data_IF_318385303697
#
_entry.id   IF_318385303697
#
_cell.length_a   1.000
_cell.length_b   1.000
_cell.length_c   1.000
_cell.angle_alpha   90.00
_cell.angle_beta   90.00
_cell.angle_gamma   90.00
#
_symmetry.space_group_name_H-M   'P 1'
#
loop_
_entity.id
_entity.type
_entity.pdbx_description
1 polymer ?
#
# COMPACT_ATOMS: atom_id res chain seq x y z
N UNK A 1 9.94 10.37 33.94
CA UNK A 1 9.94 10.99 32.47
C UNK A 1 10.28 9.80 31.43
N UNK A 2 9.59 9.31 30.45
CA UNK A 2 9.33 8.61 29.32
C UNK A 2 9.70 9.04 27.85
N UNK A 3 10.89 8.70 27.09
CA UNK A 3 11.45 8.99 25.67
C UNK A 3 10.77 8.30 24.75
N UNK A 4 10.11 8.65 24.24
CA UNK A 4 9.34 7.80 22.76
C UNK A 4 9.40 8.69 21.57
N UNK A 5 10.28 7.68 20.56
CA UNK A 5 11.31 7.53 19.52
C UNK A 5 10.26 7.52 18.38
N UNK A 6 9.66 8.25 17.17
CA UNK A 6 8.69 7.94 16.49
C UNK A 6 9.32 8.32 14.96
N UNK A 7 9.11 7.37 14.05
CA UNK A 7 9.29 7.09 13.26
C UNK A 7 7.97 7.02 11.80
N UNK A 8 8.00 7.53 10.90
CA UNK A 8 6.90 6.61 9.45
C UNK A 8 7.88 6.16 8.24
N UNK A 9 8.22 5.21 8.01
CA UNK A 9 8.85 4.19 6.90
C UNK A 9 8.06 3.91 5.66
N UNK A 10 8.45 3.47 4.61
CA UNK A 10 7.74 3.53 3.47
C UNK A 10 6.73 4.28 2.54
N UNK A 11 6.03 4.13 1.80
CA UNK A 11 4.85 4.91 1.18
C UNK A 11 3.86 5.45 2.47
N UNK A 12 3.28 6.62 1.93
CA UNK A 12 2.48 6.87 2.87
C UNK A 12 1.13 6.76 2.43
N UNK A 13 0.30 6.99 3.77
CA UNK A 13 -1.32 6.65 3.59
C UNK A 13 -2.18 7.55 4.70
N UNK A 14 -3.54 7.65 4.20
CA UNK A 14 -4.38 8.63 4.84
C UNK A 14 -3.92 8.70 6.75
N UNK A 15 -4.27 7.22 6.85
CA UNK A 15 -4.17 6.72 8.70
C UNK A 15 -2.89 7.01 8.84
N UNK A 16 -1.53 7.51 8.58
CA UNK A 16 -0.66 8.05 9.53
C UNK A 16 -0.31 8.64 10.44
N UNK A 17 -0.65 10.16 10.34
CA UNK A 17 -1.25 11.05 11.01
C UNK A 17 -2.10 11.01 11.90
N UNK A 18 -2.90 10.21 11.98
CA UNK A 18 -4.39 9.49 12.40
C UNK A 18 -3.30 8.57 13.86
N UNK A 19 -2.62 7.88 13.05
CA UNK A 19 -1.85 6.79 14.01
C UNK A 19 -1.34 7.03 15.13
N UNK A 20 0.01 7.89 14.61
CA UNK A 20 0.35 8.91 15.46
C UNK A 20 0.19 9.50 16.54
N UNK A 21 -1.04 10.50 16.51
CA UNK A 21 -2.44 11.44 17.27
C UNK A 21 -2.54 9.86 18.27
N UNK A 22 -3.12 8.97 17.30
CA UNK A 22 -3.41 8.08 18.66
C UNK A 22 -2.91 7.15 19.76
N UNK A 23 -1.64 7.45 19.32
CA UNK A 23 -0.30 6.87 20.46
C UNK A 23 -0.08 7.68 21.24
N UNK A 24 -0.10 9.64 20.68
CA UNK A 24 0.48 10.14 21.37
C UNK A 24 -0.35 10.26 22.88
N UNK A 25 -1.74 10.61 22.15
CA UNK A 25 -2.92 10.58 23.42
C UNK A 25 -2.96 9.64 24.15
N UNK A 26 -2.60 8.33 23.62
CA UNK A 26 -2.79 7.35 24.86
C UNK A 26 -1.36 7.43 25.68
N UNK A 27 -0.19 7.82 25.00
CA UNK A 27 0.70 8.05 25.96
C UNK A 27 0.60 9.42 27.38
N UNK A 28 -0.06 10.56 26.56
CA UNK A 28 -0.20 11.57 27.05
C UNK A 28 -1.55 10.63 28.63
N UNK A 29 -2.35 9.91 28.39
CA UNK A 29 -2.89 9.74 29.28
C UNK A 29 -2.70 8.93 30.37
N UNK A 30 -1.93 8.27 29.99
CA UNK A 30 -1.31 6.98 30.86
C UNK A 30 0.36 7.37 31.63
N UNK A 31 1.20 7.96 31.39
CA UNK A 31 2.47 8.79 31.18
C UNK A 31 2.33 10.08 32.08
N UNK A 32 2.97 10.66 32.95
CA UNK A 32 2.94 11.79 33.79
C UNK A 32 4.10 12.78 32.94
N UNK A 33 5.27 12.46 32.90
CA UNK A 33 6.14 13.11 31.83
C UNK A 33 6.45 12.28 30.60
N UNK A 34 6.29 13.02 29.22
CA UNK A 34 6.40 12.56 28.45
C UNK A 34 7.32 13.29 27.76
N UNK A 35 8.40 12.60 26.65
CA UNK A 35 8.88 13.46 25.80
C UNK A 35 8.92 12.47 24.13
N UNK A 36 8.62 13.45 22.94
CA UNK A 36 8.71 12.51 22.32
C UNK A 36 9.18 13.13 21.08
N UNK A 37 9.90 12.28 20.20
CA UNK A 37 11.33 12.31 18.95
C UNK A 37 10.90 11.85 18.17
N UNK A 38 10.24 12.74 17.16
CA UNK A 38 9.68 12.49 15.59
C UNK A 38 10.74 12.62 14.58
N UNK A 39 11.59 11.55 14.45
CA UNK A 39 12.35 11.02 13.36
C UNK A 39 12.04 11.37 12.14
N UNK A 40 12.49 12.69 10.69
CA UNK A 40 12.18 13.11 10.00
C UNK A 40 12.28 11.80 9.04
N UNK A 41 11.43 11.70 8.10
CA UNK A 41 12.27 11.21 6.85
C UNK A 41 12.40 9.46 6.98
N UNK A 42 11.75 9.16 7.80
CA UNK A 42 11.78 7.71 8.51
C UNK A 42 13.34 7.26 8.88
N UNK A 43 13.60 6.08 8.86
CA UNK A 43 14.90 5.55 9.23
C UNK A 43 16.46 6.04 9.06
N UNK A 44 16.12 7.05 7.80
CA UNK A 44 17.07 7.82 7.66
C UNK A 44 17.40 8.90 8.73
N UNK A 45 15.98 9.81 9.42
CA UNK A 45 16.28 10.69 10.60
C UNK A 45 16.94 9.97 12.11
N UNK A 46 16.79 8.38 12.12
CA UNK A 46 17.28 7.85 12.55
C UNK A 46 18.59 7.48 12.83
N UNK A 47 18.96 7.11 11.74
CA UNK A 47 20.54 7.16 11.10
C UNK A 47 21.67 8.02 11.64
N UNK A 48 20.83 9.50 11.20
CA UNK A 48 21.65 10.36 11.06
C UNK A 48 21.59 11.75 12.06
N UNK A 49 20.30 11.12 13.14
CA UNK A 49 20.26 11.96 14.29
C UNK A 49 19.37 13.07 13.77
N UNK A 50 18.35 13.18 12.74
CA UNK A 50 17.51 14.07 12.16
C UNK A 50 16.23 14.31 12.88
N UNK A 51 15.79 14.40 14.14
CA UNK A 51 14.63 14.90 14.67
C UNK A 51 13.98 15.96 15.50
N UNK A 52 13.05 16.10 15.62
CA UNK A 52 12.29 17.64 16.31
C UNK A 52 11.60 16.68 17.86
N UNK A 53 11.86 17.18 18.78
CA UNK A 53 10.57 16.78 20.02
C UNK A 53 9.57 17.69 19.25
N UNK A 54 8.69 16.77 20.09
CA UNK A 54 7.18 17.29 19.78
C UNK A 54 6.65 17.23 20.79
N UNK A 55 5.20 18.11 20.49
CA UNK A 55 4.46 18.51 21.95
C UNK A 55 3.01 17.75 21.41
N UNK A 56 2.14 17.80 22.55
CA UNK A 56 0.52 17.59 21.94
C UNK A 56 0.40 18.43 21.17
N UNK A 57 0.59 19.87 20.95
CA UNK A 57 0.17 20.65 19.73
C UNK A 57 0.78 20.02 18.69
N UNK A 58 1.52 19.58 18.62
CA UNK A 58 2.31 19.22 16.83
C UNK A 58 0.95 17.92 16.45
N UNK A 59 0.81 17.21 17.26
CA UNK A 59 -1.00 16.50 16.77
C UNK A 59 -1.98 16.76 16.92
N UNK A 60 -2.24 18.12 17.24
CA UNK A 60 -4.06 18.80 17.03
C UNK A 60 -3.97 18.71 15.45
N UNK A 61 -5.15 18.67 15.02
CA UNK A 61 -5.38 19.11 13.65
C UNK A 61 -5.15 18.47 12.47
N UNK A 62 -4.35 16.99 13.15
CA UNK A 62 -3.79 15.90 12.05
C UNK A 62 -5.04 14.77 11.58
N UNK A 63 -6.08 14.52 12.60
CA UNK A 63 -6.54 13.69 12.17
C UNK A 63 -6.93 13.14 10.80
N UNK A 64 -7.28 14.26 10.07
CA UNK A 64 -7.70 14.08 8.66
C UNK A 64 -6.64 15.04 7.43
N UNK A 65 -5.63 15.17 8.19
CA UNK A 65 -4.42 15.14 7.35
C UNK A 65 -3.70 14.27 6.86
N UNK A 66 -3.93 14.17 5.50
CA UNK A 66 -3.05 13.30 4.25
C UNK A 66 -1.56 12.68 4.58
N UNK A 67 -0.91 11.96 4.31
CA UNK A 67 0.61 12.07 4.39
C UNK A 67 1.38 11.71 5.54
N UNK A 68 2.19 12.19 6.44
CA UNK A 68 2.63 12.31 7.87
C UNK A 68 3.62 13.40 7.62
N UNK A 69 3.22 13.88 9.15
CA UNK A 69 3.88 15.29 9.70
C UNK A 69 5.54 15.15 9.59
N UNK A 70 6.01 14.07 9.89
CA UNK A 70 7.36 13.26 9.89
C UNK A 70 8.24 13.30 8.87
N UNK A 71 7.50 13.12 7.57
CA UNK A 71 7.63 12.57 6.40
C UNK A 71 8.23 11.21 6.30
N UNK A 72 8.95 10.49 5.70
CA UNK A 72 8.70 9.36 5.25
C UNK A 72 10.21 8.91 4.10
N UNK A 73 10.78 8.06 3.65
CA UNK A 73 11.37 8.03 2.69
C UNK A 73 11.72 6.00 2.92
N UNK A 74 12.21 5.44 1.90
CA UNK A 74 12.06 3.71 1.45
C UNK A 74 13.53 3.95 1.92
N UNK A 75 14.34 3.03 2.95
CA UNK A 75 15.35 2.33 2.93
C UNK A 75 15.11 0.87 3.08
N UNK A 76 15.76 0.37 1.92
CA UNK A 76 15.53 -1.45 1.55
C UNK A 76 16.05 -1.68 2.46
N UNK A 77 15.71 -3.13 3.38
CA UNK A 77 15.82 -3.97 4.65
C UNK A 77 17.39 -4.36 4.40
N UNK A 78 17.21 -4.95 2.56
CA UNK A 78 18.51 -5.60 2.46
C UNK A 78 19.72 -5.00 2.42
N UNK A 79 19.63 -3.34 2.72
CA UNK A 79 20.79 -2.47 2.61
C UNK A 79 20.75 -1.83 3.76
N UNK A 80 20.54 -2.63 4.75
CA UNK A 80 20.26 -1.73 6.15
C UNK A 80 21.55 -2.32 6.60
N UNK A 81 22.67 -3.41 6.52
CA UNK A 81 23.30 -3.93 7.19
C UNK A 81 24.35 -3.54 6.28
N UNK A 82 23.96 -2.62 5.14
CA UNK A 82 25.64 -2.25 4.12
C UNK A 82 25.85 -0.95 4.49
N UNK A 83 27.37 -0.91 5.01
CA UNK A 83 27.52 0.63 4.93
C UNK A 83 26.88 1.55 3.87
N UNK A 84 27.11 2.85 4.71
CA UNK A 84 26.52 4.12 3.42
C UNK A 84 27.73 4.05 2.60
N UNK A 85 27.95 5.41 1.46
CA UNK A 85 28.50 5.50 0.75
C UNK A 85 30.22 6.20 1.51
N UNK A 86 29.97 6.71 2.61
CA UNK A 86 31.16 7.15 3.75
C UNK A 86 31.22 6.52 4.72
N UNK A 87 30.82 4.53 4.27
CA UNK A 87 31.41 3.94 5.44
C UNK A 87 30.87 3.74 6.52
N UNK A 88 29.81 4.20 6.83
CA UNK A 88 28.90 4.32 7.84
C UNK A 88 27.86 3.03 8.36
N UNK A 89 27.99 2.73 9.27
CA UNK A 89 27.29 1.30 9.56
C UNK A 89 25.65 1.74 10.26
N UNK A 90 24.48 1.31 9.27
CA UNK A 90 23.62 2.16 9.67
C UNK A 90 23.09 1.80 10.83
N UNK A 91 23.01 0.25 11.20
CA UNK A 91 22.42 -0.27 12.57
C UNK A 91 23.05 0.43 13.48
N UNK A 92 24.33 0.31 13.95
CA UNK A 92 25.13 1.09 14.84
C UNK A 92 24.82 2.27 14.58
N UNK A 93 24.71 3.15 14.15
CA UNK A 93 24.34 4.11 13.42
C UNK A 93 22.70 4.72 14.04
N UNK A 94 21.98 3.47 14.21
CA UNK A 94 20.85 3.85 14.49
C UNK A 94 20.63 4.01 16.46
N UNK A 95 21.00 2.66 16.59
CA UNK A 95 21.37 2.25 17.96
C UNK A 95 22.28 3.37 19.28
N UNK A 96 23.23 3.98 18.32
CA UNK A 96 23.70 5.31 18.91
C UNK A 96 23.33 6.24 19.33
N UNK A 97 22.14 6.32 17.87
CA UNK A 97 21.28 7.46 18.52
C UNK A 97 20.18 7.67 19.59
N UNK A 98 19.27 6.13 19.63
CA UNK A 98 18.65 5.43 20.27
C UNK A 98 19.06 5.69 22.01
N UNK A 99 20.42 5.69 22.22
CA UNK A 99 21.12 5.26 23.75
C UNK A 99 21.30 6.88 23.48
N UNK A 100 21.62 7.68 22.86
CA UNK A 100 22.62 8.90 22.84
C UNK A 100 20.83 9.76 23.57
N UNK A 101 20.00 9.31 23.24
CA UNK A 101 18.72 10.03 23.67
C UNK A 101 17.97 9.45 24.72
N UNK A 102 18.12 8.55 25.00
CA UNK A 102 18.09 7.59 26.44
C UNK A 102 16.82 7.18 26.29
N UNK A 103 16.57 7.03 24.52
CA UNK A 103 15.02 6.52 24.14
C UNK A 103 14.51 5.35 25.21
N UNK A 104 13.62 5.21 25.93
CA UNK A 104 12.78 4.05 26.52
C UNK A 104 11.92 2.99 25.88
N UNK A 105 11.49 3.11 24.31
CA UNK A 105 10.78 2.87 23.09
C UNK A 105 11.03 3.80 21.74
N UNK A 106 10.68 2.89 20.92
CA UNK A 106 10.82 3.38 19.37
C UNK A 106 9.56 2.39 18.90
N UNK A 107 8.81 4.06 18.63
CA UNK A 107 7.56 3.43 17.49
C UNK A 107 7.52 3.61 16.56
N UNK A 108 7.37 2.58 15.45
CA UNK A 108 7.55 2.63 13.84
C UNK A 108 6.24 2.61 13.20
N UNK A 109 6.17 3.24 12.66
CA UNK A 109 4.82 3.05 12.04
C UNK A 109 5.24 3.10 10.27
N UNK A 110 4.67 1.48 9.17
CA UNK A 110 5.18 1.12 8.38
C UNK A 110 4.41 -0.26 7.90
N UNK A 111 5.30 -0.60 6.43
CA UNK A 111 4.93 -1.96 6.13
C UNK A 111 5.49 -2.99 5.93
N UNK A 112 5.70 -4.23 5.11
CA UNK A 112 6.40 -5.46 5.41
C UNK A 112 8.08 -5.25 5.46
N UNK A 113 8.47 -3.90 4.66
CA UNK A 113 10.07 -4.08 4.75
C UNK A 113 10.43 -2.68 5.99
N UNK A 114 9.72 -2.31 6.48
CA UNK A 114 9.89 -1.29 7.64
C UNK A 114 9.66 -2.26 8.81
N UNK A 115 8.53 -3.63 8.95
CA UNK A 115 8.50 -4.36 9.99
C UNK A 115 10.20 -4.85 10.19
N UNK A 116 10.01 -5.28 9.06
CA UNK A 116 11.54 -6.32 8.88
C UNK A 116 13.05 -5.55 9.71
N UNK A 117 13.05 -4.34 9.61
CA UNK A 117 14.16 -3.43 9.95
C UNK A 117 13.74 -2.95 11.52
N UNK A 118 12.36 -3.01 12.08
CA UNK A 118 11.74 -2.97 13.39
C UNK A 118 12.50 -4.16 14.12
N UNK A 119 12.20 -5.37 13.52
CA UNK A 119 12.08 -6.47 14.22
C UNK A 119 14.23 -6.43 14.18
N UNK A 120 14.82 -5.90 13.00
CA UNK A 120 16.46 -6.04 12.97
C UNK A 120 16.53 -5.43 14.80
N UNK A 121 16.26 -4.18 14.84
CA UNK A 121 16.51 -3.34 15.85
C UNK A 121 16.05 -4.20 17.20
N UNK A 122 14.74 -4.86 17.05
CA UNK A 122 14.55 -5.83 18.38
C UNK A 122 15.50 -6.74 18.87
N UNK A 123 16.13 -7.56 17.40
CA UNK A 123 17.36 -8.34 17.76
C UNK A 123 18.66 -8.18 18.26
N UNK A 124 18.68 -6.52 18.04
CA UNK A 124 19.82 -5.78 18.59
C UNK A 124 19.84 -5.14 19.72
N UNK A 125 18.42 -5.75 20.52
CA UNK A 125 18.13 -5.28 21.65
C UNK A 125 17.79 -3.60 22.09
N UNK A 126 17.15 -2.99 20.88
CA UNK A 126 16.33 -2.17 21.48
C UNK A 126 15.12 -2.54 21.52
N UNK A 127 13.89 -1.63 22.34
CA UNK A 127 12.96 -1.54 22.65
C UNK A 127 11.92 -1.09 21.42
N UNK A 128 11.22 -1.21 20.62
CA UNK A 128 10.71 -1.34 19.35
C UNK A 128 9.00 -1.62 19.36
N UNK A 129 7.95 -0.60 19.34
CA UNK A 129 6.89 -1.43 18.79
C UNK A 129 6.54 -1.44 17.09
N UNK A 130 6.88 -1.89 16.41
CA UNK A 130 5.85 -1.82 14.92
C UNK A 130 4.37 -1.59 15.06
N UNK A 131 3.86 -0.83 14.39
CA UNK A 131 2.26 -0.56 13.76
C UNK A 131 2.13 -0.65 12.45
N UNK A 132 1.78 -1.58 12.18
CA UNK A 132 1.36 -2.29 10.51
C UNK A 132 0.46 -1.41 9.60
N UNK A 133 0.87 -0.43 9.06
CA UNK A 133 0.49 0.66 8.20
C UNK A 133 1.28 0.04 6.64
N UNK A 134 0.31 -0.62 5.78
CA UNK A 134 -0.29 -0.63 4.50
C UNK A 134 -1.70 -0.25 4.04
N UNK A 135 -1.86 -0.10 2.73
CA UNK A 135 -2.81 -0.10 2.24
C UNK A 135 -3.67 -1.72 1.46
N UNK A 136 -2.40 -2.45 1.24
CA UNK A 136 -2.73 -3.64 0.63
C UNK A 136 -3.06 -4.90 1.66
N UNK A 137 -3.19 -4.59 2.96
CA UNK A 137 -3.42 -5.64 4.09
C UNK A 137 -2.46 -6.86 4.14
N UNK A 138 -1.65 -6.75 3.80
CA UNK A 138 -0.67 -7.99 3.46
C UNK A 138 -0.03 -8.03 4.75
N UNK A 139 0.37 -7.70 5.80
CA UNK A 139 1.27 -7.70 6.63
C UNK A 139 0.49 -9.00 7.55
N UNK A 140 1.11 -9.92 7.75
CA UNK A 140 1.46 -11.03 8.90
C UNK A 140 0.73 -10.70 10.48
N UNK A 141 -0.30 -11.12 11.07
CA UNK A 141 -0.11 -11.05 12.17
C UNK A 141 -1.36 -9.79 12.49
N UNK A 142 -1.76 -9.56 11.74
CA UNK A 142 -2.97 -8.52 12.03
C UNK A 142 -4.16 -8.81 10.90
N UNK A 143 -5.32 -8.31 11.62
CA UNK A 143 -6.40 -8.43 10.82
C UNK A 143 -6.86 -7.36 10.00
N UNK A 144 -6.39 -6.07 10.01
CA UNK A 144 -6.06 -4.89 9.37
C UNK A 144 -5.18 -3.71 9.87
N UNK A 145 -4.86 -3.31 8.64
CA UNK A 145 -3.09 -2.85 8.49
C UNK A 145 -4.19 -1.23 8.47
N UNK A 146 -3.43 -0.09 9.03
CA UNK A 146 -3.41 1.40 9.32
C UNK A 146 -3.49 2.15 7.67
N UNK A 147 -4.60 2.42 7.61
CA UNK A 147 -4.60 2.90 5.83
C UNK A 147 -5.64 1.93 5.20
N UNK A 148 -5.54 0.82 5.21
CA UNK A 148 -6.17 -0.41 4.00
C UNK A 148 -7.73 0.40 4.16
N UNK A 149 -9.17 0.67 5.29
CA UNK A 149 -10.35 1.49 5.39
C UNK A 149 -10.40 2.53 4.31
N UNK A 150 -9.02 3.35 4.72
CA UNK A 150 -9.21 4.49 4.25
C UNK A 150 -9.19 4.70 2.14
N UNK A 151 -8.22 3.45 1.85
CA UNK A 151 -7.96 3.16 0.64
C UNK A 151 -9.18 2.34 0.01
N UNK A 152 -9.93 1.22 0.71
CA UNK A 152 -10.97 1.14 0.04
C UNK A 152 -12.13 2.11 0.05
N UNK A 153 -12.56 2.54 1.13
CA UNK A 153 -13.45 3.91 0.47
C UNK A 153 -13.39 4.87 -0.24
N UNK A 154 -11.97 5.53 -0.74
CA UNK A 154 -11.41 6.32 -1.68
C UNK A 154 -11.19 5.63 -3.20
N UNK A 155 -10.94 4.29 -2.91
CA UNK A 155 -11.49 3.12 -4.33
C UNK A 155 -12.83 3.08 -4.59
N UNK A 156 -13.69 2.50 -3.57
CA UNK A 156 -14.87 2.56 -3.93
C UNK A 156 -15.81 3.71 -4.41
N UNK A 157 -15.27 5.34 -3.71
CA UNK A 157 -15.67 6.37 -4.50
C UNK A 157 -15.67 6.72 -5.70
N UNK A 158 -14.29 6.33 -5.83
CA UNK A 158 -13.83 6.51 -7.39
C UNK A 158 -14.36 5.06 -8.47
N UNK A 159 -14.96 3.97 -8.16
CA UNK A 159 -15.59 3.39 -9.02
C UNK A 159 -16.45 3.54 -9.04
N UNK A 160 -17.51 4.42 -8.27
CA UNK A 160 -19.21 4.60 -7.96
C UNK A 160 -19.06 6.15 -8.67
N UNK A 161 -18.09 6.78 -9.15
CA UNK A 161 -18.14 8.12 -9.80
C UNK A 161 -18.31 7.72 -11.60
N UNK A 162 -17.69 6.72 -11.55
CA UNK A 162 -17.84 6.38 -13.23
C UNK A 162 -18.92 5.55 -13.57
N UNK A 163 -19.88 4.86 -12.54
CA UNK A 163 -21.46 4.60 -12.68
C UNK A 163 -22.07 5.00 -13.92
N UNK A 164 -22.76 6.59 -13.71
CA UNK A 164 -23.30 7.23 -14.40
C UNK A 164 -22.59 7.52 -15.64
N UNK A 165 -21.32 8.13 -16.36
CA UNK A 165 -20.70 7.95 -17.65
C UNK A 165 -20.42 6.76 -18.01
N UNK A 166 -20.38 5.71 -17.32
CA UNK A 166 -20.49 4.18 -18.07
C UNK A 166 -21.74 3.61 -18.39
N UNK A 167 -22.64 4.10 -18.08
CA UNK A 167 -24.16 4.35 -18.46
C UNK A 167 -24.57 5.00 -19.47
N UNK A 168 -24.11 5.92 -19.28
CA UNK A 168 -24.51 6.72 -20.23
C UNK A 168 -23.84 6.83 -21.78
N UNK A 169 -22.73 6.04 -21.55
CA UNK A 169 -21.72 6.10 -22.94
C UNK A 169 -22.02 4.26 -23.73
N UNK A 170 -22.73 3.24 -22.63
CA UNK A 170 -22.45 2.28 -23.01
C UNK A 170 -21.30 1.42 -23.23
N UNK A 171 -20.34 1.89 -22.26
CA UNK A 171 -18.85 1.43 -22.45
C UNK A 171 -18.38 0.33 -21.33
N UNK A 172 -17.31 -0.26 -21.58
CA UNK A 172 -16.63 -1.27 -20.57
C UNK A 172 -15.65 -0.33 -19.77
N UNK A 173 -15.90 -0.26 -18.53
CA UNK A 173 -14.29 1.06 -17.85
C UNK A 173 -13.57 -0.31 -17.25
N UNK A 174 -12.41 -0.10 -16.87
CA UNK A 174 -11.35 -1.30 -16.39
C UNK A 174 -10.62 -0.04 -15.45
N UNK A 175 -11.09 -0.25 -14.37
CA UNK A 175 -10.39 0.30 -12.67
C UNK A 175 -9.86 -0.59 -12.13
N UNK A 176 -7.97 0.13 -12.65
CA UNK A 176 -6.92 -0.72 -11.52
C UNK A 176 -6.83 -0.40 -10.23
N UNK A 177 -6.70 -1.02 -9.62
CA UNK A 177 -6.36 -0.99 -8.27
C UNK A 177 -5.30 -1.14 -7.81
N UNK A 178 -4.60 -0.58 -6.86
CA UNK A 178 -3.22 -1.24 -6.15
C UNK A 178 -3.71 -2.06 -4.94
N UNK A 179 -2.43 -2.67 -4.79
CA UNK A 179 -2.79 -4.00 -3.49
C UNK A 179 -1.44 -4.86 -4.13
N UNK A 180 -0.60 -4.40 -4.86
CA UNK A 180 0.17 -5.10 -4.68
C UNK A 180 0.67 -6.32 -5.72
N UNK A 181 0.58 -7.76 -4.36
CA UNK A 181 0.60 -9.02 -5.06
C UNK A 181 -0.83 -9.63 -4.37
N UNK A 182 -1.50 -9.09 -3.53
CA UNK A 182 -2.61 -9.52 -2.76
C UNK A 182 -4.09 -8.52 -3.51
N UNK A 183 -4.93 -9.17 -3.78
CA UNK A 183 -6.67 -8.46 -4.03
C UNK A 183 -7.56 -8.07 -3.01
N UNK A 184 -7.30 -7.73 -1.71
CA UNK A 184 -8.10 -7.29 -0.96
C UNK A 184 -8.54 -5.97 -0.95
N UNK A 185 -8.00 -4.83 -1.41
CA UNK A 185 -8.10 -3.75 -1.35
C UNK A 185 -9.28 -3.55 -2.73
N UNK A 186 -8.68 -4.11 -4.23
CA UNK A 186 -9.81 -4.53 -5.25
C UNK A 186 -10.81 -5.26 -5.12
N UNK A 187 -11.02 -6.36 -4.10
CA UNK A 187 -12.37 -7.17 -3.93
C UNK A 187 -13.11 -6.37 -3.24
N UNK A 188 -12.77 -5.56 -1.90
CA UNK A 188 -13.43 -4.87 -1.05
C UNK A 188 -14.33 -3.59 -1.96
N UNK A 189 -13.17 -2.73 -2.78
CA UNK A 189 -13.75 -1.66 -3.28
C UNK A 189 -14.56 -2.03 -4.49
N UNK A 190 -14.05 -3.29 -5.14
CA UNK A 190 -14.97 -3.51 -6.14
C UNK A 190 -16.49 -4.36 -6.20
N UNK A 191 -16.74 -4.83 -4.61
CA UNK A 191 -17.65 -5.20 -4.23
C UNK A 191 -18.55 -3.98 -3.99
N UNK A 192 -17.79 -3.06 -3.20
CA UNK A 192 -18.63 -1.77 -2.25
C UNK A 192 -19.28 -0.91 -3.43
N UNK A 193 -18.29 -1.15 -4.44
CA UNK A 193 -18.47 0.35 -5.76
C UNK A 193 -19.21 -0.56 -6.87
N UNK A 194 -19.81 -1.71 -7.25
CA UNK A 194 -20.95 -2.64 -7.69
C UNK A 194 -19.84 -2.81 -9.23
N UNK A 195 -18.51 -3.18 -9.03
CA UNK A 195 -17.70 -3.86 -9.94
C UNK A 195 -18.65 -5.19 -10.86
N UNK A 196 -18.80 -5.05 -11.89
CA UNK A 196 -19.66 -6.28 -12.24
C UNK A 196 -19.00 -7.45 -12.49
N UNK A 197 -17.45 -7.26 -13.16
CA UNK A 197 -16.50 -8.05 -12.70
C UNK A 197 -14.87 -7.71 -12.03
N UNK A 198 -14.45 -8.50 -11.30
CA UNK A 198 -13.31 -8.38 -10.18
C UNK A 198 -12.15 -9.24 -10.68
N UNK A 199 -10.88 -8.76 -11.26
CA UNK A 199 -9.90 -9.51 -10.77
C UNK A 199 -9.02 -9.95 -10.00
N UNK A 200 -8.31 -11.14 -9.34
CA UNK A 200 -7.52 -10.39 -8.20
C UNK A 200 -6.41 -11.42 -8.52
N UNK A 201 -5.23 -11.05 -8.22
CA UNK A 201 -4.01 -12.08 -8.25
C UNK A 201 -4.55 -12.97 -7.84
N UNK A 202 -4.85 -13.90 -6.59
CA UNK A 202 -5.00 -14.95 -5.94
C UNK A 202 -5.89 -15.92 -6.77
N UNK A 203 -6.31 -15.68 -8.01
CA UNK A 203 -7.23 -16.02 -8.74
C UNK A 203 -6.99 -16.03 -10.01
N UNK A 204 -6.19 -16.56 -10.80
CA UNK A 204 -5.75 -16.59 -12.52
C UNK A 204 -6.93 -16.50 -12.95
N UNK A 205 -6.90 -15.24 -13.92
CA UNK A 205 -8.06 -14.86 -14.84
C UNK A 205 -7.74 -15.46 -16.10
N UNK A 206 -8.99 -16.34 -17.21
CA UNK A 206 -9.64 -16.47 -18.29
C UNK A 206 -9.89 -15.30 -18.89
N UNK A 207 -9.26 -14.66 -20.36
CA UNK A 207 -9.76 -13.43 -21.02
C UNK A 207 -10.87 -14.05 -21.39
N UNK A 208 -11.08 -14.80 -22.10
CA UNK A 208 -12.25 -15.30 -22.84
C UNK A 208 -13.64 -15.76 -21.62
N UNK A 209 -13.58 -15.80 -20.83
CA UNK A 209 -14.48 -15.79 -19.67
C UNK A 209 -14.70 -14.41 -19.28
N UNK A 210 -13.60 -13.74 -19.21
CA UNK A 210 -14.36 -12.44 -18.87
C UNK A 210 -14.57 -11.68 -20.21
N UNK A 211 -14.85 -11.97 -21.40
CA UNK A 211 -15.61 -11.32 -22.44
C UNK A 211 -16.63 -12.12 -22.93
N UNK A 212 -16.88 -13.53 -21.85
CA UNK A 212 -17.92 -14.06 -22.17
C UNK A 212 -19.09 -13.18 -21.46
N UNK A 213 -18.49 -12.97 -20.17
CA UNK A 213 -19.24 -12.55 -19.27
C UNK A 213 -19.74 -10.74 -19.16
N UNK A 214 -18.57 -10.17 -20.21
CA UNK A 214 -19.13 -9.22 -20.99
C UNK A 214 -20.82 -8.92 -22.01
N UNK A 215 -20.51 -9.94 -22.51
CA UNK A 215 -21.35 -10.37 -23.78
C UNK A 215 -22.58 -10.85 -23.59
N UNK A 216 -22.56 -11.41 -22.43
CA UNK A 216 -23.74 -11.99 -21.44
C UNK A 216 -24.38 -10.94 -20.87
N UNK A 217 -23.54 -9.79 -20.39
CA UNK A 217 -24.39 -8.36 -19.73
C UNK A 217 -25.41 -7.90 -21.06
N UNK A 218 -24.21 -7.84 -22.12
CA UNK A 218 -25.06 -7.19 -23.36
C UNK A 218 -26.44 -7.47 -23.60
N UNK A 219 -26.18 -9.27 -23.60
CA UNK A 219 -27.33 -9.62 -24.50
C UNK A 219 -28.45 -9.58 -23.34
N UNK A 220 -28.14 -9.67 -22.18
CA UNK A 220 -29.44 -9.01 -20.87
C UNK A 220 -29.75 -7.66 -21.15
N UNK A 221 -29.45 -7.14 -21.95
CA UNK A 221 -29.88 -5.52 -22.23
C UNK A 221 -28.81 -4.42 -20.88
N UNK A 222 -27.95 -5.25 -20.03
CA UNK A 222 -26.97 -4.10 -19.66
C UNK A 222 -26.05 -3.51 -20.22
N UNK A 223 -25.94 -2.11 -20.90
CA UNK A 223 -25.43 -1.02 -21.87
C UNK A 223 -24.00 -1.15 -21.27
N UNK A 224 -23.83 -0.97 -19.86
CA UNK A 224 -22.32 -1.04 -19.90
C UNK A 224 -21.89 -1.77 -18.82
N UNK A 225 -20.02 -2.14 -18.40
CA UNK A 225 -19.53 -3.04 -17.58
C UNK A 225 -18.17 -2.45 -17.04
N UNK A 226 -18.07 -2.72 -15.80
CA UNK A 226 -16.97 -2.02 -14.43
C UNK A 226 -16.42 -3.28 -14.45
N UNK A 227 -15.37 -3.32 -14.62
CA UNK A 227 -13.93 -4.39 -14.49
C UNK A 227 -13.52 -3.66 -13.57
N UNK A 228 -13.05 -4.23 -11.62
CA UNK A 228 -11.85 -3.41 -11.09
C UNK A 228 -10.82 -4.87 -10.93
N UNK A 229 -9.65 -4.38 -11.25
CA UNK A 229 -8.55 -5.21 -11.89
C UNK A 229 -7.59 -4.60 -10.71
N UNK A 230 -6.88 -5.96 -10.03
CA UNK A 230 -5.85 -5.24 -9.34
C UNK A 230 -4.62 -5.33 -9.93
N UNK A 231 -3.81 -4.31 -9.64
CA UNK A 231 -2.36 -4.59 -10.45
C UNK A 231 -1.30 -5.13 -10.79
N UNK A 232 -1.39 -6.56 -9.51
CA UNK A 232 -1.29 -7.78 -9.57
C UNK A 232 -2.22 -9.09 -10.13
N UNK A 233 -3.10 -8.37 -10.83
CA UNK A 233 -3.48 -9.42 -11.39
C UNK A 233 -3.25 -10.66 -12.66
N UNK A 234 -3.26 -11.54 -12.20
CA UNK A 234 -2.48 -12.24 -13.61
C UNK A 234 -3.19 -13.24 -14.02
N UNK A 235 -2.89 -13.73 -15.60
CA UNK A 235 -3.89 -14.32 -16.45
C UNK A 235 -2.99 -16.21 -16.27
N UNK A 236 -4.23 -16.70 -16.70
CA UNK A 236 -3.87 -18.41 -16.33
C UNK A 236 -2.79 -18.84 -17.19
N UNK A 237 -2.60 -18.51 -18.51
CA UNK A 237 -1.82 -18.69 -19.25
C UNK A 237 -0.16 -17.67 -18.28
N UNK A 238 0.08 -17.23 -17.87
CA UNK A 238 1.20 -16.19 -17.05
C UNK A 238 1.31 -16.65 -15.51
N UNK A 239 0.05 -17.51 -15.09
CA UNK A 239 0.25 -18.31 -14.11
C UNK A 239 1.02 -19.88 -14.06
N UNK A 240 1.32 -19.85 -15.09
CA UNK A 240 1.80 -21.31 -15.51
C UNK A 240 2.92 -21.02 -15.85
N UNK A 241 3.67 -19.81 -15.82
CA UNK A 241 5.20 -19.67 -16.06
C UNK A 241 5.70 -19.72 -14.77
N UNK A 242 7.41 -20.05 -15.22
CA UNK A 242 8.36 -20.10 -14.11
C UNK A 242 8.32 -18.44 -13.63
N UNK A 243 8.75 -18.19 -12.72
CA UNK A 243 8.81 -17.05 -12.23
C UNK A 243 9.86 -16.17 -13.04
N UNK A 244 11.09 -17.23 -13.86
CA UNK A 244 11.73 -16.07 -14.47
C UNK A 244 11.13 -15.75 -15.73
N UNK A 245 10.61 -16.80 -16.50
CA UNK A 245 9.69 -16.30 -17.71
C UNK A 245 8.82 -15.53 -17.31
N UNK A 246 8.34 -15.57 -16.17
CA UNK A 246 7.17 -14.34 -16.10
C UNK A 246 8.31 -12.62 -15.42
N UNK A 247 8.86 -13.10 -14.94
CA UNK A 247 10.04 -11.75 -14.86
C UNK A 247 10.19 -10.97 -16.19
N UNK A 248 10.63 -12.08 -16.94
CA UNK A 248 11.47 -11.45 -18.29
C UNK A 248 9.80 -11.25 -19.40
N UNK A 249 8.67 -11.89 -19.25
CA UNK A 249 7.77 -11.29 -19.92
C UNK A 249 7.30 -9.71 -19.22
N UNK A 250 7.05 -9.29 -17.65
CA UNK A 250 7.10 -8.25 -16.89
C UNK A 250 7.99 -7.60 -18.03
N UNK A 251 9.29 -7.42 -17.72
CA UNK A 251 10.08 -6.74 -18.19
C UNK A 251 10.35 -6.46 -19.76
N UNK A 252 9.48 -7.02 -20.60
CA UNK A 252 9.20 -7.23 -22.03
C UNK A 252 8.17 -6.69 -22.40
N UNK A 253 6.91 -6.19 -21.40
CA UNK A 253 5.73 -5.96 -21.17
C UNK A 253 5.29 -4.83 -22.49
N UNK A 254 4.84 -4.86 -23.34
CA UNK A 254 4.39 -3.15 -24.12
C UNK A 254 3.34 -2.41 -23.38
N UNK A 255 3.05 -2.82 -22.13
CA UNK A 255 1.69 -2.17 -21.86
C UNK A 255 1.84 -1.42 -20.76
N UNK A 256 1.90 -0.41 -20.12
CA UNK A 256 2.21 0.38 -18.40
C UNK A 256 1.61 -0.85 -17.74
N UNK A 257 0.56 -1.28 -17.71
CA UNK A 257 0.02 -1.76 -16.86
C UNK A 257 -0.80 -3.20 -17.31
N UNK A 258 -1.41 -4.23 -16.19
CA UNK A 258 -2.17 -5.18 -16.45
C UNK A 258 -3.51 -4.91 -17.07
N UNK A 259 -4.20 -3.80 -17.12
CA UNK A 259 -5.61 -3.19 -17.40
C UNK A 259 -5.62 -3.29 -18.53
N UNK A 260 -4.50 -1.78 -19.00
CA UNK A 260 -4.26 -1.60 -20.64
C UNK A 260 -3.75 -3.03 -21.59
N UNK A 261 -3.25 -4.01 -20.89
CA UNK A 261 -3.26 -5.19 -21.47
C UNK A 261 -4.11 -6.08 -21.66
N UNK A 262 -5.14 -6.05 -20.80
CA UNK A 262 -6.58 -6.55 -21.15
C UNK A 262 -7.46 -6.03 -21.53
N UNK A 263 -7.13 -4.54 -21.55
CA UNK A 263 -8.28 -3.71 -22.50
C UNK A 263 -8.01 -3.63 -23.91
N UNK A 264 -6.83 -4.11 -24.51
CA UNK A 264 -6.29 -4.32 -25.57
C UNK A 264 -6.97 -5.86 -26.01
N UNK A 265 -6.64 -6.45 -25.23
CA UNK A 265 -7.03 -8.65 -25.40
C UNK A 265 -8.82 -7.88 -25.63
N UNK A 266 -9.53 -7.07 -24.79
CA UNK A 266 -10.85 -6.99 -25.09
C UNK A 266 -11.18 -6.56 -26.37
N UNK A 267 -10.49 -5.68 -26.58
CA UNK A 267 -10.99 -4.65 -27.84
C UNK A 267 -10.26 -5.22 -28.97
N UNK A 268 -9.38 -6.28 -28.91
CA UNK A 268 -9.31 -7.00 -30.30
C UNK A 268 -10.00 -7.70 -30.27
N UNK A 269 -10.60 -8.76 -29.48
CA UNK A 269 -11.61 -9.65 -29.58
C UNK A 269 -13.27 -8.86 -30.13
N UNK A 270 -13.55 -8.05 -29.59
CA UNK A 270 -15.03 -7.58 -30.09
C UNK A 270 -14.65 -7.15 -31.64
N UNK A 271 -13.40 -6.75 -31.95
CA UNK A 271 -13.59 -5.75 -32.91
C UNK A 271 -13.09 -7.24 -34.15
N UNK A 272 -12.55 -8.42 -33.98
CA UNK A 272 -12.27 -9.14 -34.65
C UNK A 272 -13.67 -10.13 -35.03
N UNK A 273 -14.77 -10.13 -34.03
CA UNK A 273 -16.15 -10.77 -33.90
C UNK A 273 -16.85 -9.61 -35.39
N UNK A 274 -16.62 -8.77 -35.34
CA UNK A 274 -17.09 -8.00 -36.15
C UNK A 274 -16.73 -7.46 -37.70
N UNK A 275 -15.77 -7.82 -38.40
CA UNK A 275 -15.46 -8.00 -39.47
C UNK A 275 -16.61 -9.33 -40.41
N UNK A 276 -17.65 -8.30 -41.13
CA UNK A 276 -18.59 -9.13 -41.62
C UNK A 276 -17.95 -9.45 -43.18
N UNK A 277 -18.36 -10.71 -43.01
CA UNK A 277 -18.08 -12.01 -44.25
C UNK A 277 -17.86 -11.29 -45.70
#
# INVERSE_FOLDING_TARGET
MKRIGMLTSGGDCQALNAAMRGVVKGLSENVDELEIYGFLNGYKGLIYGDYRLLTSADFSGILTKGGTILGSSRQPFKQMRVPDANGLDKVEAMKSTYYKLRLDCLVILGGNGTEKTANLLCEEGLNVIHLPKTIDNDIYGTDVTFGFQSAINIATDAIDCIHTTAASHNRVFIVEVMGHKVGWLTLYAGVAGGADIILLPEIPYDIEKVIAAINKRTKAGKGFTILAVAEGAISKEDAALSKKEYKEKVAKRKYPSVSYEIADRIFRLFFSIQKPS
#
